data_IF_671014743454
#
_entry.id   IF_671014743454
#
_cell.length_a   1.000
_cell.length_b   1.000
_cell.length_c   1.000
_cell.angle_alpha   90.00
_cell.angle_beta   90.00
_cell.angle_gamma   90.00
#
_symmetry.space_group_name_H-M   'P 1'
#
loop_
_entity.id
_entity.type
_entity.pdbx_description
1 polymer ?
#
# COMPACT_ATOMS: atom_id res chain seq x y z
N UNK A 1 3.60 -30.82 85.35
CA UNK A 1 2.08 -31.25 84.19
C UNK A 1 1.40 -29.73 84.24
N UNK A 2 1.29 -29.53 82.86
CA UNK A 2 0.90 -28.14 82.50
C UNK A 2 -0.52 -27.47 82.93
N UNK A 3 -0.31 -26.23 82.72
CA UNK A 3 -1.39 -25.41 83.22
C UNK A 3 -1.20 -24.53 81.82
N UNK A 4 -2.05 -23.94 80.49
CA UNK A 4 -1.65 -23.03 79.45
C UNK A 4 -2.02 -21.71 79.97
N UNK A 5 -1.42 -21.03 80.03
CA UNK A 5 -1.85 -19.79 80.07
C UNK A 5 -1.99 -18.95 79.11
N UNK A 6 -2.58 -18.60 78.00
CA UNK A 6 -2.63 -18.10 76.58
C UNK A 6 -1.68 -16.47 76.41
N UNK A 7 -1.22 -16.82 75.61
CA UNK A 7 -0.35 -15.11 75.21
C UNK A 7 -1.45 -14.52 74.60
N UNK A 8 -2.30 -13.53 75.17
CA UNK A 8 -2.85 -12.63 74.25
C UNK A 8 -1.96 -11.08 74.54
N UNK A 9 -1.52 -10.77 73.93
CA UNK A 9 -0.59 -9.45 73.95
C UNK A 9 -1.20 -9.14 72.59
N UNK A 10 -2.48 -8.43 72.28
CA UNK A 10 -3.15 -7.44 71.60
C UNK A 10 -2.05 -6.27 71.31
N UNK A 11 -0.77 -6.68 70.57
CA UNK A 11 0.10 -5.32 69.72
C UNK A 11 -1.12 -4.97 68.61
N UNK A 12 -1.89 -4.07 69.28
CA UNK A 12 -3.00 -2.62 68.31
C UNK A 12 -1.24 -1.63 68.07
N UNK A 13 -1.01 -1.88 67.08
CA UNK A 13 -0.62 -0.79 65.84
C UNK A 13 -0.92 0.39 65.81
N UNK A 14 -0.71 1.43 66.13
CA UNK A 14 -1.53 2.39 66.59
C UNK A 14 -0.36 3.61 65.70
N UNK A 15 -1.04 3.54 64.19
CA UNK A 15 -0.17 4.47 63.76
C UNK A 15 -0.16 6.34 63.86
N UNK A 16 0.80 7.43 64.38
CA UNK A 16 0.36 8.07 64.96
C UNK A 16 -0.01 9.04 63.23
N UNK A 17 -1.41 9.81 63.90
CA UNK A 17 -2.31 10.24 62.79
C UNK A 17 -1.52 11.36 61.77
N UNK A 18 -0.41 12.07 62.22
CA UNK A 18 0.55 12.65 60.94
C UNK A 18 1.22 11.23 59.94
N UNK A 19 1.50 10.57 60.51
CA UNK A 19 1.67 9.16 58.96
C UNK A 19 0.81 8.62 58.18
N UNK A 20 -0.10 9.04 58.49
CA UNK A 20 -1.60 8.79 57.94
C UNK A 20 -2.04 9.80 56.99
N UNK A 21 -1.91 10.77 57.51
CA UNK A 21 -2.05 12.13 56.92
C UNK A 21 -0.83 12.20 55.73
N UNK A 22 -0.14 12.17 55.89
CA UNK A 22 1.44 12.01 54.75
C UNK A 22 1.25 10.87 53.78
N UNK A 23 1.06 9.81 54.44
CA UNK A 23 0.39 8.52 53.21
C UNK A 23 -0.43 8.97 52.25
N UNK A 24 -1.93 9.01 53.07
CA UNK A 24 -2.81 10.06 51.90
C UNK A 24 -2.46 10.91 50.81
N UNK A 25 -1.86 11.40 51.24
CA UNK A 25 -1.51 12.87 50.78
C UNK A 25 -0.66 12.25 49.46
N UNK A 26 0.38 11.55 49.89
CA UNK A 26 1.45 11.02 48.66
C UNK A 26 0.48 10.06 47.95
N UNK A 27 -0.20 9.49 47.75
CA UNK A 27 -1.46 8.58 47.51
C UNK A 27 -2.01 9.37 46.61
N UNK A 28 -2.88 10.73 47.34
CA UNK A 28 -3.85 11.49 46.46
C UNK A 28 -2.06 12.02 45.29
N UNK A 29 -1.17 12.63 45.26
CA UNK A 29 -0.01 12.94 44.77
C UNK A 29 0.30 11.40 43.21
N UNK A 30 0.09 10.79 43.64
CA UNK A 30 0.54 9.49 43.22
C UNK A 30 -0.86 9.35 41.82
N UNK A 31 -2.28 9.49 42.60
CA UNK A 31 -3.22 9.42 41.54
C UNK A 31 -3.55 10.57 40.69
N UNK A 32 -3.22 11.77 40.98
CA UNK A 32 -2.73 13.37 40.33
C UNK A 32 -1.69 13.10 39.13
N UNK A 33 -0.87 12.52 39.00
CA UNK A 33 0.16 11.95 38.05
C UNK A 33 -0.14 11.06 37.40
N UNK A 34 -1.05 9.93 37.79
CA UNK A 34 -1.46 8.33 36.62
C UNK A 34 -2.58 9.44 36.29
N UNK A 35 -3.41 10.37 36.43
CA UNK A 35 -4.46 10.98 35.49
C UNK A 35 -3.70 11.58 34.76
N UNK A 36 -2.94 12.23 35.07
CA UNK A 36 -1.69 13.64 33.85
C UNK A 36 -1.33 12.71 32.80
N UNK A 37 -1.08 11.53 33.22
CA UNK A 37 -0.10 10.69 32.20
C UNK A 37 -1.37 10.08 31.33
N UNK A 38 -2.35 9.60 31.73
CA UNK A 38 -3.77 9.20 31.36
C UNK A 38 -4.01 10.50 30.33
N UNK A 39 -3.96 11.55 30.32
CA UNK A 39 -4.39 12.44 29.64
C UNK A 39 -3.66 12.90 28.31
N UNK A 40 -2.29 12.60 28.65
CA UNK A 40 -1.13 12.48 27.76
C UNK A 40 -1.20 11.45 27.34
N UNK A 41 -1.34 10.26 27.26
CA UNK A 41 -1.73 9.19 26.32
C UNK A 41 -2.79 9.27 25.76
N UNK A 42 -4.21 10.29 25.99
CA UNK A 42 -5.51 10.19 25.20
C UNK A 42 -4.76 11.25 23.84
N UNK A 43 -4.03 12.54 24.72
CA UNK A 43 -3.70 13.31 23.77
C UNK A 43 -2.76 13.03 22.62
N UNK A 44 -2.02 11.42 22.27
CA UNK A 44 -1.13 11.49 21.83
C UNK A 44 -1.80 10.39 20.87
N UNK A 45 -2.66 9.32 21.13
CA UNK A 45 -3.56 8.68 20.42
C UNK A 45 -4.75 9.58 19.73
N UNK A 46 -5.09 10.56 19.58
CA UNK A 46 -5.92 11.47 19.06
C UNK A 46 -5.04 12.37 18.05
N UNK A 47 -3.60 12.36 18.00
CA UNK A 47 -2.35 12.85 17.52
C UNK A 47 -2.45 11.78 16.56
N UNK A 48 -2.27 10.37 17.08
CA UNK A 48 -1.97 9.38 15.98
C UNK A 48 -3.21 9.31 15.08
N UNK A 49 -4.42 9.15 15.75
CA UNK A 49 -5.22 9.20 14.97
C UNK A 49 -5.48 10.00 14.08
N UNK A 50 -5.08 11.42 14.10
CA UNK A 50 -5.05 12.20 13.04
C UNK A 50 -4.01 11.95 12.20
N UNK A 51 -2.93 11.86 12.18
CA UNK A 51 -2.12 11.31 11.23
C UNK A 51 -1.91 10.61 10.59
N UNK A 52 -2.43 9.47 11.16
CA UNK A 52 -3.59 8.37 10.40
C UNK A 52 -3.87 8.52 9.25
N UNK A 53 -4.76 9.72 9.59
CA UNK A 53 -6.17 9.67 8.92
C UNK A 53 -5.85 10.90 7.97
N UNK A 54 -4.34 11.53 7.92
CA UNK A 54 -4.14 12.32 6.66
C UNK A 54 -3.36 12.02 6.04
N UNK A 55 -2.11 10.36 6.92
CA UNK A 55 -1.81 9.49 5.77
C UNK A 55 -2.52 8.36 4.96
N UNK A 56 -3.98 8.23 5.64
CA UNK A 56 -4.29 7.67 5.22
C UNK A 56 -5.97 8.40 4.18
N UNK A 57 -5.37 9.24 4.20
CA UNK A 57 -6.28 10.87 3.22
C UNK A 57 -5.99 9.56 1.50
N UNK A 58 -7.03 9.40 1.37
CA UNK A 58 -6.72 8.01 0.25
C UNK A 58 -5.72 8.40 -0.93
N UNK A 59 -4.78 8.23 -1.18
CA UNK A 59 -4.20 8.30 -2.19
C UNK A 59 -5.07 8.05 -3.44
N UNK A 60 -6.58 8.54 -4.00
CA UNK A 60 -7.26 8.53 -4.46
C UNK A 60 -7.83 7.72 -5.59
N UNK A 61 -7.81 6.04 -5.29
CA UNK A 61 -7.49 5.08 -6.04
C UNK A 61 -6.89 5.76 -7.46
N UNK A 62 -5.81 6.15 -7.60
CA UNK A 62 -5.62 7.24 -8.70
C UNK A 62 -5.48 6.00 -9.79
N UNK A 63 -6.17 5.79 -10.65
CA UNK A 63 -6.51 4.88 -11.61
C UNK A 63 -5.56 5.67 -12.87
N UNK A 64 -4.26 4.83 -12.91
CA UNK A 64 -3.33 5.16 -13.92
C UNK A 64 -4.10 4.23 -15.40
N UNK A 65 -3.85 4.89 -16.29
CA UNK A 65 -4.08 4.51 -17.60
C UNK A 65 -2.73 4.76 -18.81
N UNK A 66 -3.21 3.13 -19.44
CA UNK A 66 -2.12 2.97 -20.31
C UNK A 66 -2.19 3.82 -21.56
N UNK A 67 -3.38 3.68 -22.04
CA UNK A 67 -4.22 4.31 -23.27
C UNK A 67 -5.55 4.85 -22.57
N UNK A 68 -6.04 5.37 -24.16
CA UNK A 68 -7.49 6.09 -23.59
C UNK A 68 -8.58 5.06 -23.33
N UNK A 69 -8.92 4.59 -22.38
CA UNK A 69 -10.00 4.00 -21.63
C UNK A 69 -9.30 2.67 -21.60
N UNK A 70 -8.01 2.47 -21.45
CA UNK A 70 -6.91 1.14 -20.94
C UNK A 70 -6.40 1.53 -19.08
N UNK A 71 -6.94 1.05 -18.36
CA UNK A 71 -6.83 1.17 -16.97
C UNK A 71 -5.33 0.30 -16.62
N UNK A 72 -5.00 1.05 -15.93
CA UNK A 72 -3.62 -0.19 -15.29
C UNK A 72 -3.95 -0.67 -14.45
N UNK A 73 -3.97 -2.65 -14.73
CA UNK A 73 -4.12 -3.14 -13.43
C UNK A 73 -3.56 -4.73 -14.05
N UNK A 74 -3.42 -6.17 -13.40
CA UNK A 74 -2.84 -6.62 -13.08
C UNK A 74 -3.18 -7.67 -14.18
N UNK A 75 -4.59 -7.77 -14.52
CA UNK A 75 -5.20 -8.93 -15.63
C UNK A 75 -5.13 -7.88 -17.29
N UNK A 76 -4.91 -6.49 -17.30
CA UNK A 76 -5.12 -5.81 -18.09
C UNK A 76 -3.15 -5.73 -18.67
N UNK A 77 -2.65 -4.63 -18.20
CA UNK A 77 -1.61 -3.85 -17.94
C UNK A 77 -0.84 -4.22 -16.88
N UNK A 78 0.38 -4.52 -16.38
CA UNK A 78 0.97 -4.78 -15.63
C UNK A 78 2.53 -4.46 -15.96
N UNK A 79 3.30 -3.55 -14.70
CA UNK A 79 5.09 -3.63 -14.95
C UNK A 79 5.55 -4.80 -14.47
N UNK A 80 4.94 -5.57 -13.68
CA UNK A 80 6.27 -7.21 -13.57
C UNK A 80 5.65 -8.33 -13.81
N UNK A 81 6.49 -9.04 -14.22
CA UNK A 81 5.69 -10.51 -14.52
C UNK A 81 4.82 -11.17 -13.96
N UNK A 82 3.53 -11.50 -14.10
CA UNK A 82 2.16 -12.19 -13.33
C UNK A 82 2.97 -13.92 -13.48
N UNK A 83 2.15 -14.71 -12.47
CA UNK A 83 1.97 -16.14 -12.60
C UNK A 83 1.55 -16.81 -14.11
N UNK A 84 0.95 -16.46 -14.59
CA UNK A 84 -0.06 -16.36 -16.05
C UNK A 84 1.10 -16.22 -16.71
N UNK A 85 1.73 -15.08 -16.98
CA UNK A 85 2.78 -14.11 -18.06
C UNK A 85 3.75 -14.02 -16.99
N UNK A 86 4.81 -14.90 -17.58
CA UNK A 86 6.26 -14.31 -17.37
C UNK A 86 6.88 -13.55 -18.23
N UNK A 87 6.52 -13.58 -19.37
CA UNK A 87 6.87 -12.13 -20.48
C UNK A 87 6.15 -11.36 -20.76
N UNK A 88 6.58 -10.25 -21.14
CA UNK A 88 5.94 -9.19 -21.62
C UNK A 88 5.19 -9.12 -22.86
N UNK A 89 3.98 -8.27 -22.96
CA UNK A 89 3.77 -8.08 -24.32
C UNK A 89 4.49 -7.70 -25.22
N UNK A 90 5.08 -8.28 -26.33
CA UNK A 90 6.05 -7.85 -27.18
C UNK A 90 5.90 -6.63 -27.99
N UNK A 91 4.19 -6.34 -28.04
CA UNK A 91 4.14 -4.97 -28.88
C UNK A 91 3.79 -3.84 -28.00
N UNK A 92 3.57 -4.18 -26.57
CA UNK A 92 3.18 -2.68 -25.47
C UNK A 92 4.12 -2.91 -24.62
N UNK A 93 4.93 -4.31 -24.42
CA UNK A 93 6.00 -4.16 -23.30
C UNK A 93 4.96 -3.99 -21.75
N UNK A 94 4.06 -4.15 -21.72
CA UNK A 94 3.23 -4.42 -20.37
C UNK A 94 2.94 -6.06 -20.22
N UNK A 95 3.11 -6.49 -18.84
CA UNK A 95 2.43 -8.09 -18.30
C UNK A 95 1.08 -8.04 -18.23
N UNK A 96 0.56 -9.12 -18.03
CA UNK A 96 -0.67 -9.46 -17.63
C UNK A 96 -1.53 -9.74 -18.90
N UNK A 97 -0.95 -10.01 -20.52
CA UNK A 97 -1.22 -10.35 -21.61
C UNK A 97 -0.57 -11.23 -22.82
N UNK A 98 -0.73 -10.99 -23.49
CA UNK A 98 0.05 -11.49 -25.02
C UNK A 98 -0.50 -10.76 -25.93
N UNK A 99 0.24 -10.83 -27.24
CA UNK A 99 -0.45 -9.91 -28.36
C UNK A 99 -1.40 -9.81 -28.71
N UNK A 100 -2.46 -10.90 -28.86
CA UNK A 100 -3.20 -12.00 -29.26
C UNK A 100 -4.19 -11.14 -28.62
N UNK A 101 -4.28 -10.72 -27.12
CA UNK A 101 -5.47 -9.67 -26.25
C UNK A 101 -5.14 -8.55 -26.01
N UNK A 102 -3.91 -7.75 -26.63
CA UNK A 102 -3.32 -6.44 -26.84
C UNK A 102 -4.39 -5.42 -26.33
N UNK A 103 -4.30 -5.17 -24.96
CA UNK A 103 -5.70 -3.67 -25.15
C UNK A 103 -5.37 -2.59 -25.58
N UNK A 104 -4.12 -2.33 -25.91
CA UNK A 104 -3.78 -0.98 -26.14
C UNK A 104 -3.77 -0.94 -27.95
N UNK A 105 -3.80 -1.98 -28.59
CA UNK A 105 -3.96 -1.74 -30.19
C UNK A 105 -5.06 -1.76 -30.61
N UNK A 106 -5.84 -1.28 -31.73
CA UNK A 106 -7.34 -1.35 -32.15
C UNK A 106 -7.30 -2.98 -33.05
N UNK A 107 -8.85 -3.05 -32.67
CA UNK A 107 -8.55 -4.47 -33.04
C UNK A 107 -8.49 -4.86 -34.50
N UNK A 108 -8.06 -3.93 -35.51
CA UNK A 108 -8.34 -4.31 -36.58
C UNK A 108 -6.55 -4.43 -37.12
N UNK A 109 -6.18 -4.23 -36.00
CA UNK A 109 -4.18 -4.79 -35.97
C UNK A 109 -4.17 -6.06 -36.01
N UNK A 110 -4.68 -6.84 -35.57
CA UNK A 110 -4.60 -8.15 -35.35
C UNK A 110 -4.19 -9.25 -36.34
N UNK A 111 -4.36 -8.55 -37.41
CA UNK A 111 -4.66 -9.49 -38.92
C UNK A 111 -3.85 -8.78 -39.74
N UNK A 112 -3.09 -7.63 -39.40
CA UNK A 112 -1.67 -6.70 -40.26
C UNK A 112 -0.35 -7.58 -39.80
N UNK A 113 0.78 -7.42 -40.41
CA UNK A 113 1.84 -8.05 -40.38
C UNK A 113 2.37 -6.82 -39.24
N UNK A 114 2.75 -7.64 -38.37
CA UNK A 114 3.21 -6.83 -36.86
C UNK A 114 4.64 -6.17 -37.13
N UNK A 115 5.47 -6.22 -38.14
CA UNK A 115 6.38 -5.73 -38.13
C UNK A 115 6.10 -4.07 -39.37
N UNK A 116 4.91 -4.02 -39.75
CA UNK A 116 4.95 -2.45 -40.58
C UNK A 116 2.98 -2.31 -40.37
N UNK A 117 2.48 -3.29 -39.64
CA UNK A 117 1.06 -3.04 -39.54
C UNK A 117 0.10 -3.01 -40.85
N UNK A 118 0.87 -3.34 -42.11
CA UNK A 118 -0.08 -3.45 -43.66
C UNK A 118 -0.99 -4.52 -43.26
N UNK A 119 -2.00 -5.20 -44.53
CA UNK A 119 -2.70 -6.06 -44.85
C UNK A 119 -1.69 -6.89 -45.54
N UNK A 120 -2.26 -8.06 -45.61
CA UNK A 120 -2.06 -8.61 -46.91
C UNK A 120 -0.11 -10.02 -47.07
N UNK A 121 0.35 -9.57 -46.22
CA UNK A 121 1.21 -10.48 -45.86
C UNK A 121 1.93 -10.55 -44.35
N UNK A 122 2.20 -11.59 -43.70
CA UNK A 122 2.77 -12.29 -42.74
C UNK A 122 4.36 -11.50 -42.04
N UNK A 123 4.42 -11.39 -41.02
CA UNK A 123 5.62 -10.83 -40.49
C UNK A 123 6.90 -11.53 -41.55
N UNK A 124 7.10 -12.63 -41.43
CA UNK A 124 7.71 -13.77 -41.91
C UNK A 124 8.22 -13.14 -43.97
N UNK A 125 7.13 -12.32 -44.22
CA UNK A 125 7.07 -11.94 -46.04
C UNK A 125 7.01 -10.50 -45.98
N UNK A 126 7.10 -9.63 -44.74
CA UNK A 126 7.48 -8.06 -44.86
C UNK A 126 8.47 -7.92 -45.31
N UNK A 127 8.63 -7.10 -46.41
CA UNK A 127 9.54 -6.26 -47.62
C UNK A 127 10.28 -5.38 -46.15
N UNK A 128 10.47 -5.20 -45.11
CA UNK A 128 10.60 -4.36 -44.54
C UNK A 128 12.34 -5.04 -44.24
N UNK A 129 12.97 -4.39 -43.44
CA UNK A 129 14.32 -5.10 -43.34
C UNK A 129 14.15 -5.80 -41.77
N UNK A 130 14.51 -6.67 -41.42
CA UNK A 130 14.07 -7.78 -39.88
C UNK A 130 14.72 -6.29 -38.89
N UNK A 131 15.22 -5.66 -38.85
CA UNK A 131 15.13 -4.75 -37.93
C UNK A 131 14.49 -3.22 -37.93
N UNK A 132 13.94 -3.16 -39.03
CA UNK A 132 12.82 -2.03 -39.63
C UNK A 132 11.52 -3.01 -38.72
N UNK A 133 10.83 -2.06 -37.79
CA UNK A 133 9.43 -1.92 -37.28
C UNK A 133 8.77 -0.91 -37.32
N UNK A 134 7.81 -0.59 -37.63
CA UNK A 134 6.72 0.81 -37.38
C UNK A 134 5.68 0.77 -36.41
N UNK A 135 6.22 1.82 -35.83
CA UNK A 135 5.26 2.12 -34.37
C UNK A 135 3.89 1.39 -34.26
N UNK A 136 3.15 0.58 -33.18
CA UNK A 136 1.92 -0.11 -33.34
C UNK A 136 1.45 1.16 -33.37
N UNK A 137 -0.36 0.68 -34.22
CA UNK A 137 -1.50 1.71 -34.03
C UNK A 137 -2.28 1.55 -32.79
N UNK A 138 -1.73 2.12 -32.16
CA UNK A 138 -1.98 2.17 -30.31
C UNK A 138 -3.19 2.76 -30.20
N UNK A 139 -3.95 3.07 -29.32
CA UNK A 139 -4.98 3.44 -29.26
C UNK A 139 -3.91 5.15 -28.23
N UNK A 140 -5.09 5.94 -28.08
CA UNK A 140 -5.02 7.51 -28.58
C UNK A 140 -4.23 7.55 -26.50
N UNK A 141 -3.06 8.54 -26.69
CA UNK A 141 -2.40 8.94 -25.30
C UNK A 141 -1.93 7.57 -24.74
N UNK A 142 -1.56 6.67 -26.07
CA UNK A 142 -1.06 5.49 -25.29
C UNK A 142 0.72 5.54 -24.80
N UNK A 143 1.31 5.18 -23.40
CA UNK A 143 2.48 5.31 -22.93
C UNK A 143 2.58 3.72 -22.41
N UNK A 144 4.39 3.58 -23.11
CA UNK A 144 5.21 2.53 -22.78
C UNK A 144 5.34 2.76 -21.40
N UNK A 145 5.87 1.21 -20.63
CA UNK A 145 5.75 0.96 -19.50
C UNK A 145 6.66 2.27 -18.55
N UNK A 146 7.43 2.14 -19.41
CA UNK A 146 8.75 3.70 -18.60
C UNK A 146 8.14 5.20 -18.68
N UNK A 147 7.62 5.39 -19.88
CA UNK A 147 6.66 6.80 -20.13
C UNK A 147 6.12 6.79 -18.88
N UNK A 148 5.05 6.09 -18.71
CA UNK A 148 3.81 6.33 -17.49
C UNK A 148 4.43 5.72 -16.17
N UNK A 149 5.46 4.81 -16.15
CA UNK A 149 6.96 5.65 -14.87
C UNK A 149 6.71 6.79 -14.67
N UNK A 150 7.54 7.59 -15.81
CA UNK A 150 8.44 8.52 -15.28
C UNK A 150 6.80 10.03 -15.32
N UNK A 151 5.69 9.50 -15.74
CA UNK A 151 4.34 10.39 -15.41
C UNK A 151 3.81 10.60 -14.28
N UNK A 152 4.16 9.02 -13.44
CA UNK A 152 3.42 8.62 -12.06
C UNK A 152 4.79 9.05 -10.94
N UNK A 153 5.59 8.89 -11.12
CA UNK A 153 6.66 9.24 -9.75
C UNK A 153 7.61 10.31 -10.14
N UNK A 154 7.18 10.94 -11.70
CA UNK A 154 8.34 12.15 -11.79
C UNK A 154 9.73 11.82 -12.07
N UNK A 155 10.14 10.83 -11.95
CA UNK A 155 11.38 10.11 -11.81
C UNK A 155 12.18 10.21 -13.70
#
# INVERSE_FOLDING_TARGET
MAASNNLNIDYIYIFLPNEQKEQKSRLEAVFQQAKALQNSVEAQNKLIMTLQTQISLPIADQKHYTAKNVALDKHTNWFVPTYSQQKPCYVCHYFGHFFENCPNIHFTAYSKCIRCWQPDHTSQNCSLSRDQSVRPPFKSNFLYPNELLDRIFNV
#
